data_IF_716385545621
#
_entry.id   IF_716385545621
#
_cell.length_a   1.000
_cell.length_b   1.000
_cell.length_c   1.000
_cell.angle_alpha   90.00
_cell.angle_beta   90.00
_cell.angle_gamma   90.00
#
_symmetry.space_group_name_H-M   'P 1'
#
loop_
_entity.id
_entity.type
_entity.pdbx_description
1 polymer ?
#
# COMPACT_ATOMS: atom_id res chain seq x y z
N UNK A 1 46.16 -4.28 15.94
CA UNK A 1 45.03 -3.87 15.84
C UNK A 1 44.82 -4.02 14.26
N UNK A 2 45.98 -4.08 13.33
CA UNK A 2 45.32 -4.66 11.81
C UNK A 2 45.17 -5.45 11.26
N UNK A 3 44.83 -6.28 11.76
CA UNK A 3 44.34 -7.66 11.65
C UNK A 3 42.80 -8.31 11.19
N UNK A 4 42.15 -7.34 12.28
CA UNK A 4 40.86 -6.73 12.30
C UNK A 4 39.84 -5.76 11.63
N UNK A 5 40.96 -5.17 11.02
CA UNK A 5 40.74 -4.09 9.42
C UNK A 5 40.21 -4.92 8.09
N UNK A 6 41.82 -5.62 8.36
CA UNK A 6 41.90 -6.80 6.84
C UNK A 6 40.87 -7.70 7.09
N UNK A 7 40.29 -8.02 7.76
CA UNK A 7 38.90 -9.13 7.73
C UNK A 7 38.13 -8.58 7.95
N UNK A 8 37.41 -7.44 7.87
CA UNK A 8 36.45 -6.61 7.82
C UNK A 8 36.18 -6.06 6.26
N UNK A 9 37.33 -5.65 5.18
CA UNK A 9 37.15 -5.41 4.26
C UNK A 9 36.95 -6.96 3.23
N UNK A 10 37.73 -8.09 3.46
CA UNK A 10 37.60 -9.10 3.18
C UNK A 10 36.00 -9.59 3.14
N UNK A 11 35.49 -9.13 4.29
CA UNK A 11 33.98 -9.70 4.30
C UNK A 11 33.05 -9.02 3.56
N UNK A 12 33.22 -7.51 3.14
CA UNK A 12 32.54 -6.22 2.31
C UNK A 12 32.40 -6.56 0.58
N UNK A 13 34.14 -7.10 0.54
CA UNK A 13 34.64 -7.53 -1.15
C UNK A 13 33.82 -8.92 -1.57
N UNK A 14 33.64 -9.48 -0.50
CA UNK A 14 32.56 -10.92 -0.41
C UNK A 14 31.66 -10.59 -1.17
N UNK A 15 30.89 -9.69 0.00
CA UNK A 15 29.62 -9.78 -0.36
C UNK A 15 28.95 -8.60 -1.48
N UNK A 16 29.51 -7.92 -1.94
CA UNK A 16 29.63 -7.24 -3.22
C UNK A 16 30.12 -8.07 -4.57
N UNK A 17 31.01 -9.46 -4.49
CA UNK A 17 31.11 -9.79 -5.59
C UNK A 17 29.41 -11.35 -5.73
N UNK A 18 29.32 -11.59 -4.32
CA UNK A 18 27.75 -12.03 -4.50
C UNK A 18 26.79 -12.00 -5.41
N UNK A 19 26.37 -10.40 -5.12
CA UNK A 19 25.80 -9.58 -5.53
C UNK A 19 25.62 -9.39 -6.92
N UNK A 20 27.06 -9.14 -7.25
CA UNK A 20 26.92 -9.15 -8.92
C UNK A 20 27.02 -9.92 -9.55
N UNK A 21 27.31 -11.52 -8.97
CA UNK A 21 26.97 -12.53 -9.80
C UNK A 21 25.40 -12.98 -9.70
N UNK A 22 24.66 -12.97 -8.61
CA UNK A 22 23.17 -12.76 -8.31
C UNK A 22 22.44 -12.08 -10.15
N UNK A 23 22.79 -10.96 -10.03
CA UNK A 23 22.70 -9.95 -11.21
C UNK A 23 22.67 -10.51 -12.58
N UNK A 24 24.08 -11.14 -12.95
CA UNK A 24 24.07 -11.59 -14.12
C UNK A 24 23.20 -12.95 -14.71
N UNK A 25 23.16 -13.88 -13.69
CA UNK A 25 22.23 -14.54 -13.62
C UNK A 25 20.98 -14.66 -14.17
N UNK A 26 20.58 -13.66 -13.25
CA UNK A 26 18.71 -13.04 -13.69
C UNK A 26 18.83 -12.67 -15.35
N UNK A 27 19.35 -11.81 -16.04
CA UNK A 27 19.59 -11.09 -16.74
C UNK A 27 20.35 -12.18 -17.64
N UNK A 28 20.48 -13.20 -18.03
CA UNK A 28 20.69 -14.71 -18.49
C UNK A 28 19.57 -15.00 -19.25
N UNK A 29 18.64 -15.30 -17.75
CA UNK A 29 17.07 -16.24 -18.20
C UNK A 29 16.55 -15.75 -18.93
N UNK A 30 16.13 -14.14 -18.68
CA UNK A 30 15.47 -13.09 -19.40
C UNK A 30 15.60 -12.64 -20.77
N UNK A 31 16.59 -13.76 -21.47
CA UNK A 31 16.77 -12.94 -23.16
C UNK A 31 16.60 -14.60 -24.10
N UNK A 32 15.60 -15.50 -23.13
CA UNK A 32 15.68 -17.05 -24.06
C UNK A 32 13.63 -16.69 -24.15
N UNK A 33 12.56 -16.05 -24.33
CA UNK A 33 11.54 -16.10 -24.08
C UNK A 33 11.26 -15.02 -25.53
N UNK A 34 12.08 -14.73 -26.44
CA UNK A 34 11.13 -13.87 -27.35
C UNK A 34 11.49 -13.69 -28.41
N UNK A 35 10.72 -15.09 -29.48
CA UNK A 35 11.04 -15.09 -31.30
C UNK A 35 9.54 -15.40 -31.01
N UNK A 36 9.06 -14.45 -32.23
CA UNK A 36 8.46 -15.24 -33.46
C UNK A 36 6.77 -14.34 -33.75
N UNK A 37 6.93 -13.23 -34.57
CA UNK A 37 6.26 -13.20 -35.39
C UNK A 37 6.76 -13.43 -36.61
N UNK A 38 6.42 -13.84 -38.14
CA UNK A 38 5.48 -13.05 -39.05
C UNK A 38 3.83 -13.45 -39.43
N UNK A 39 2.82 -12.31 -40.54
CA UNK A 39 2.19 -12.42 -41.20
C UNK A 39 2.07 -13.17 -42.20
N UNK A 40 0.56 -13.30 -42.51
CA UNK A 40 0.01 -13.56 -43.70
C UNK A 40 -1.77 -14.13 -43.88
N UNK A 41 -2.43 -13.16 -44.44
CA UNK A 41 -3.88 -12.89 -44.54
C UNK A 41 -4.54 -14.21 -45.50
N UNK A 42 -5.60 -14.58 -45.97
CA UNK A 42 -6.59 -13.93 -46.09
C UNK A 42 -8.09 -15.33 -45.51
N UNK A 43 -9.47 -14.56 -45.91
CA UNK A 43 -10.94 -14.87 -45.23
C UNK A 43 -11.55 -15.94 -46.04
N UNK A 44 -12.47 -16.65 -45.66
CA UNK A 44 -13.43 -17.24 -45.42
C UNK A 44 -13.84 -19.04 -45.60
N UNK A 45 -14.66 -19.60 -45.24
CA UNK A 45 -15.04 -21.30 -45.22
C UNK A 45 -15.12 -21.52 -44.41
N UNK A 46 -16.96 -22.16 -44.15
CA UNK A 46 -17.71 -22.95 -43.56
C UNK A 46 -16.95 -23.94 -42.04
N UNK A 47 -17.58 -23.74 -41.03
CA UNK A 47 -18.18 -24.92 -40.16
C UNK A 47 -17.95 -25.56 -39.42
N UNK A 48 -16.81 -26.13 -39.41
CA UNK A 48 -15.78 -26.66 -38.34
C UNK A 48 -15.08 -26.25 -37.14
N UNK A 49 -15.07 -24.96 -37.49
CA UNK A 49 -14.51 -23.60 -36.33
C UNK A 49 -15.10 -23.77 -35.14
N UNK A 50 -16.57 -24.34 -35.15
CA UNK A 50 -17.29 -23.48 -33.56
C UNK A 50 -16.74 -24.51 -32.77
N UNK A 51 -16.80 -25.79 -32.61
CA UNK A 51 -15.98 -27.30 -31.76
C UNK A 51 -14.40 -27.33 -31.57
N UNK A 52 -13.55 -26.23 -31.96
CA UNK A 52 -12.64 -26.11 -30.92
C UNK A 52 -12.23 -24.86 -30.74
N UNK A 53 -13.52 -23.73 -30.85
CA UNK A 53 -13.22 -22.76 -30.46
C UNK A 53 -14.32 -23.38 -28.90
N UNK A 54 -14.99 -23.48 -28.99
CA UNK A 54 -15.80 -24.20 -27.10
C UNK A 54 -14.25 -24.90 -26.51
N UNK A 55 -13.80 -26.15 -27.09
CA UNK A 55 -12.42 -26.50 -26.10
C UNK A 55 -11.80 -25.27 -25.88
N UNK A 56 -11.26 -24.64 -26.88
CA UNK A 56 -10.34 -23.76 -25.86
C UNK A 56 -11.04 -22.63 -24.89
N UNK A 57 -12.27 -22.44 -24.92
CA UNK A 57 -12.88 -21.27 -23.85
C UNK A 57 -13.06 -21.92 -22.75
N UNK A 58 -12.78 -23.67 -22.71
CA UNK A 58 -13.61 -24.44 -21.33
C UNK A 58 -12.04 -24.30 -20.79
N UNK A 59 -10.62 -24.27 -21.45
CA UNK A 59 -9.62 -24.39 -20.79
C UNK A 59 -9.03 -22.98 -20.19
N UNK A 60 -9.91 -22.35 -20.76
CA UNK A 60 -9.17 -20.38 -20.17
C UNK A 60 -10.13 -20.37 -18.77
N UNK A 61 -10.91 -20.99 -18.70
CA UNK A 61 -11.84 -20.85 -17.47
C UNK A 61 -11.51 -21.90 -16.03
N UNK A 62 -10.86 -23.10 -16.61
CA UNK A 62 -10.27 -23.56 -15.35
C UNK A 62 -8.72 -23.12 -14.53
N UNK A 63 -7.80 -22.18 -15.83
CA UNK A 63 -7.41 -21.11 -15.48
C UNK A 63 -7.52 -20.18 -13.99
N UNK A 64 -8.26 -19.54 -14.20
CA UNK A 64 -9.13 -18.38 -13.38
C UNK A 64 -9.39 -18.91 -12.15
N UNK A 65 -10.08 -19.70 -12.05
CA UNK A 65 -10.27 -20.42 -10.75
C UNK A 65 -8.97 -20.78 -9.59
N UNK A 66 -7.70 -21.15 -10.11
CA UNK A 66 -6.92 -21.48 -9.14
C UNK A 66 -6.33 -20.22 -9.18
N UNK A 67 -6.03 -18.79 -9.12
CA UNK A 67 -5.75 -17.91 -8.54
C UNK A 67 -7.52 -16.77 -8.31
N UNK A 68 -7.28 -17.46 -7.49
CA UNK A 68 -8.63 -16.81 -6.85
C UNK A 68 -8.87 -16.70 -5.34
N UNK A 69 -7.26 -16.66 -4.82
CA UNK A 69 -7.29 -15.83 -2.86
C UNK A 69 -5.83 -15.49 -2.71
N UNK A 70 -5.34 -14.59 -3.27
CA UNK A 70 -4.74 -13.88 -2.65
C UNK A 70 -5.03 -12.12 -3.07
N UNK A 71 -5.57 -11.05 -2.44
CA UNK A 71 -5.90 -9.82 -2.70
C UNK A 71 -5.07 -8.89 -3.36
N UNK A 72 -5.27 -8.18 -4.75
CA UNK A 72 -4.98 -7.13 -4.97
C UNK A 72 -4.64 -5.95 -4.19
N UNK A 73 -2.66 -5.92 -4.63
CA UNK A 73 -2.27 -4.46 -4.70
C UNK A 73 -2.50 -3.69 -6.13
N UNK A 74 -3.20 -2.89 -6.11
CA UNK A 74 -3.27 -1.67 -7.06
C UNK A 74 -2.00 -0.96 -7.27
N UNK A 75 -1.19 -0.85 -8.75
CA UNK A 75 -0.26 -0.41 -8.55
C UNK A 75 -0.50 1.41 -8.39
N UNK A 76 -0.22 1.75 -7.85
CA UNK A 76 -0.03 3.52 -7.82
C UNK A 76 0.74 4.72 -8.82
N UNK A 77 0.07 4.92 -9.51
CA UNK A 77 -0.49 5.88 -10.68
C UNK A 77 -0.45 7.40 -9.86
N UNK A 78 0.25 8.48 -10.09
CA UNK A 78 -0.13 9.92 -9.43
C UNK A 78 -1.42 10.51 -9.80
N UNK A 79 -2.37 10.35 -8.76
CA UNK A 79 -3.65 11.02 -9.49
C UNK A 79 -4.92 10.53 -8.80
N UNK A 80 -4.94 9.10 -7.71
CA UNK A 80 -6.20 8.80 -7.37
C UNK A 80 -7.21 9.72 -6.54
N UNK A 81 -8.68 9.45 -6.94
CA UNK A 81 -9.69 9.95 -5.52
C UNK A 81 -9.70 9.03 -4.87
N UNK A 82 -9.51 9.10 -3.37
CA UNK A 82 -9.26 8.28 -2.54
C UNK A 82 -10.58 7.63 -2.62
N UNK A 83 -10.30 6.15 -2.61
CA UNK A 83 -10.87 5.31 -2.69
C UNK A 83 -11.69 4.88 -0.90
N UNK A 84 -13.05 5.53 -0.80
CA UNK A 84 -13.23 4.96 0.32
C UNK A 84 -14.17 3.50 0.61
N UNK A 85 -13.16 2.67 0.44
CA UNK A 85 -13.87 1.25 0.36
C UNK A 85 -14.14 1.18 1.60
N UNK A 86 -16.22 0.88 2.01
CA UNK A 86 -16.73 0.39 2.83
C UNK A 86 -16.24 -0.39 4.21
N UNK A 87 -15.28 -1.30 3.59
CA UNK A 87 -14.75 -2.26 4.76
C UNK A 87 -13.68 -1.34 5.62
N UNK A 88 -13.39 0.27 5.40
CA UNK A 88 -12.53 1.03 6.11
C UNK A 88 -13.40 1.67 7.35
N UNK A 89 -14.47 1.30 7.36
CA UNK A 89 -15.61 2.12 8.37
C UNK A 89 -15.13 1.19 9.68
N UNK A 90 -15.25 0.18 9.44
CA UNK A 90 -14.83 -1.01 10.65
C UNK A 90 -13.00 -1.04 10.85
N UNK A 91 -12.07 -0.10 10.40
CA UNK A 91 -10.64 -0.11 11.20
C UNK A 91 -10.51 1.48 11.09
N UNK A 92 -11.21 2.55 11.10
CA UNK A 92 -11.43 3.85 11.09
C UNK A 92 -11.37 4.40 12.50
N UNK A 93 -11.03 5.31 12.85
CA UNK A 93 -11.21 6.30 14.13
C UNK A 93 -11.28 7.78 13.55
N UNK A 94 -11.71 8.69 14.59
CA UNK A 94 -12.72 9.81 14.21
C UNK A 94 -11.41 10.49 15.70
N UNK A 95 -10.46 11.35 15.07
CA UNK A 95 -9.59 12.01 16.22
C UNK A 95 -10.35 13.36 16.53
N UNK A 96 -11.43 13.69 17.32
CA UNK A 96 -11.58 15.48 17.80
C UNK A 96 -11.06 15.91 18.44
N UNK A 97 -11.14 17.11 18.82
CA UNK A 97 -10.81 18.32 19.83
C UNK A 97 -9.00 18.84 19.56
N UNK A 98 -8.53 18.39 18.27
CA UNK A 98 -6.92 18.64 17.94
C UNK A 98 -7.05 20.16 18.36
N UNK A 99 -5.48 20.77 18.90
CA UNK A 99 -5.42 21.92 19.12
C UNK A 99 -4.71 23.36 17.40
N UNK A 100 -5.27 23.93 17.86
CA UNK A 100 -5.56 25.39 16.51
C UNK A 100 -4.12 25.69 16.96
N UNK A 101 -3.79 26.63 16.28
CA UNK A 101 -2.51 27.24 16.37
C UNK A 101 -2.96 28.40 16.23
N UNK A 102 -1.89 29.00 16.93
CA UNK A 102 -2.29 30.56 17.61
C UNK A 102 -2.76 31.23 16.51
N UNK A 103 -1.83 31.47 14.79
CA UNK A 103 -2.37 32.59 13.96
C UNK A 103 -3.31 31.55 13.10
N UNK A 104 -4.58 30.43 13.62
CA UNK A 104 -5.45 30.52 12.85
C UNK A 104 -4.96 29.31 11.93
N UNK A 105 -3.69 28.13 12.13
CA UNK A 105 -2.84 27.49 10.95
C UNK A 105 -3.58 26.14 11.96
N UNK A 106 -3.42 24.59 11.30
CA UNK A 106 -3.52 23.68 11.97
C UNK A 106 -1.87 23.64 13.01
N UNK A 107 -1.91 23.50 14.05
CA UNK A 107 -0.62 23.00 14.21
C UNK A 107 -0.61 21.59 14.66
N UNK A 108 -1.53 20.81 13.96
CA UNK A 108 -1.48 18.95 13.90
C UNK A 108 -1.66 19.04 12.62
N UNK A 109 -0.26 18.28 12.30
CA UNK A 109 -0.32 17.69 10.64
C UNK A 109 -0.49 16.42 11.03
N UNK A 110 -0.78 15.49 9.56
CA UNK A 110 -1.32 14.01 9.67
C UNK A 110 -0.03 13.38 10.14
N UNK A 111 0.99 13.80 10.15
CA UNK A 111 2.12 13.39 10.25
C UNK A 111 2.56 13.13 11.76
N UNK A 112 2.09 14.32 12.27
CA UNK A 112 2.05 14.23 14.01
C UNK A 112 1.28 12.81 14.30
N UNK A 113 -0.10 13.28 13.71
CA UNK A 113 -0.82 12.01 14.44
C UNK A 113 -0.51 10.97 14.40
N UNK A 114 -0.04 10.91 13.00
CA UNK A 114 0.45 9.17 12.69
C UNK A 114 1.26 8.75 13.44
N UNK A 115 2.55 9.83 14.16
CA UNK A 115 3.60 9.10 14.60
C UNK A 115 3.08 9.03 15.92
N UNK A 116 1.75 9.54 16.47
CA UNK A 116 1.15 9.72 18.03
C UNK A 116 0.44 8.35 18.50
N UNK A 117 -0.48 7.85 16.94
CA UNK A 117 -0.98 6.76 17.07
C UNK A 117 -0.39 5.83 16.53
N UNK A 118 1.12 5.48 15.95
CA UNK A 118 1.50 4.56 15.51
C UNK A 118 2.11 3.31 16.79
N UNK A 119 2.46 3.71 17.77
CA UNK A 119 2.21 2.50 18.75
C UNK A 119 1.05 1.69 19.11
N UNK A 120 -0.13 2.09 18.98
CA UNK A 120 -1.57 1.15 18.39
C UNK A 120 -1.42 0.15 17.86
N UNK A 121 -0.90 1.20 16.54
CA UNK A 121 -1.06 0.24 14.95
C UNK A 121 -0.77 0.65 14.08
N UNK A 122 -0.18 0.10 12.99
CA UNK A 122 -0.12 0.45 11.52
C UNK A 122 -1.04 1.13 10.65
N UNK A 123 -0.85 2.68 10.50
CA UNK A 123 -1.92 3.39 9.98
C UNK A 123 -1.84 3.42 8.67
N UNK A 124 -2.57 3.29 7.87
CA UNK A 124 -2.95 3.57 6.17
C UNK A 124 -2.90 4.45 5.57
N UNK A 125 -4.22 5.61 6.61
CA UNK A 125 -4.56 6.85 5.84
C UNK A 125 -4.67 7.83 7.48
N UNK A 126 -4.18 9.14 7.00
CA UNK A 126 -4.39 10.00 7.81
C UNK A 126 -5.02 11.00 7.15
N UNK A 127 -6.33 11.74 7.31
CA UNK A 127 -6.54 13.12 6.66
C UNK A 127 -7.24 13.99 7.50
N UNK A 128 -7.05 14.89 7.76
CA UNK A 128 -7.61 15.91 8.92
C UNK A 128 -8.91 17.00 8.58
N UNK A 129 -9.69 16.81 8.58
CA UNK A 129 -11.43 17.30 8.60
C UNK A 129 -11.41 19.04 8.62
N UNK A 130 -11.68 19.73 7.78
CA UNK A 130 -12.01 21.15 8.36
C UNK A 130 -13.73 21.20 8.04
N UNK A 131 -13.95 22.60 8.77
CA UNK A 131 -15.22 22.49 9.05
C UNK A 131 -15.96 22.98 7.89
N UNK A 132 -16.64 22.35 7.02
CA UNK A 132 -17.25 23.54 5.58
C UNK A 132 -17.91 24.92 5.81
N UNK A 133 -18.76 24.76 7.04
CA UNK A 133 -18.89 25.89 7.11
C UNK A 133 -18.47 27.05 8.06
N UNK A 134 -17.44 27.11 8.37
CA UNK A 134 -16.76 28.08 9.05
C UNK A 134 -15.62 27.93 8.38
N UNK A 135 -14.79 27.38 7.76
CA UNK A 135 -13.88 26.96 7.28
C UNK A 135 -12.25 26.76 8.51
N UNK A 136 -12.87 26.61 9.75
CA UNK A 136 -11.93 26.87 10.79
C UNK A 136 -11.45 25.22 10.68
N UNK A 137 -10.29 25.16 11.02
CA UNK A 137 -10.39 23.27 11.88
C UNK A 137 -10.90 22.92 12.77
N UNK A 138 -12.07 22.30 12.87
CA UNK A 138 -12.79 21.83 14.21
C UNK A 138 -12.00 20.36 14.74
N UNK A 139 -10.30 20.69 14.48
CA UNK A 139 -9.46 19.61 15.27
C UNK A 139 -10.04 18.11 15.25
N UNK A 140 -10.84 17.94 14.12
CA UNK A 140 -10.84 17.08 13.41
C UNK A 140 -9.98 16.34 12.35
N UNK A 141 -9.92 15.16 12.76
CA UNK A 141 -9.08 14.00 11.63
C UNK A 141 -9.79 12.25 11.78
N UNK A 142 -9.41 12.02 10.33
CA UNK A 142 -9.55 10.54 10.39
C UNK A 142 -8.32 10.14 10.12
N UNK A 143 -8.20 8.93 10.77
CA UNK A 143 -7.06 8.03 10.49
C UNK A 143 -7.88 6.20 10.62
N UNK A 144 -6.88 5.81 9.29
CA UNK A 144 -7.59 4.48 9.01
C UNK A 144 -6.20 3.34 9.32
N UNK A 145 -6.58 2.74 10.21
CA UNK A 145 -5.64 1.50 10.54
C UNK A 145 -5.69 0.27 9.58
N UNK A 146 -4.53 -0.34 9.73
CA UNK A 146 -3.83 -1.58 8.75
C UNK A 146 -5.03 -2.33 9.57
N UNK A 147 -5.17 -2.81 10.70
CA UNK A 147 -5.78 -3.54 11.77
C UNK A 147 -7.31 -3.31 12.62
N UNK A 148 -8.22 -4.08 13.17
CA UNK A 148 -9.03 -3.69 13.82
C UNK A 148 -9.01 -3.68 15.11
N UNK A 149 -6.96 -4.25 15.53
CA UNK A 149 -7.30 -4.29 16.63
C UNK A 149 -6.18 -2.59 16.70
N UNK A 150 -6.03 -1.97 16.23
CA UNK A 150 -4.99 -0.97 16.01
C UNK A 150 -6.04 -0.11 16.63
N UNK A 151 -6.97 0.13 16.15
CA UNK A 151 -8.08 0.54 15.90
C UNK A 151 -8.47 0.84 17.52
N UNK A 152 -8.87 -0.35 17.49
CA UNK A 152 -9.38 -0.49 19.20
C UNK A 152 -8.74 0.01 20.12
N UNK A 153 -7.39 -0.56 20.01
CA UNK A 153 -6.49 -0.35 21.17
C UNK A 153 -5.99 1.29 21.24
N UNK A 154 -6.35 2.12 19.59
CA UNK A 154 -5.83 3.55 19.71
C UNK A 154 -7.14 4.32 20.70
N UNK A 155 -8.84 3.59 20.42
CA UNK A 155 -9.86 4.19 21.28
C UNK A 155 -9.58 3.66 22.25
N UNK A 156 -8.84 2.74 23.02
CA UNK A 156 -8.99 2.39 24.36
C UNK A 156 -8.00 3.13 25.38
N UNK A 157 -6.65 3.33 24.29
CA UNK A 157 -5.13 3.95 25.47
C UNK A 157 -5.44 5.56 24.69
N UNK A 158 -5.44 5.68 23.53
CA UNK A 158 -5.72 7.34 23.44
C UNK A 158 -6.55 8.30 23.19
N UNK A 159 -8.13 7.96 23.58
CA UNK A 159 -9.08 8.72 23.97
C UNK A 159 -8.36 9.43 25.19
N UNK A 160 -8.81 10.40 25.21
CA UNK A 160 -8.54 11.81 25.81
C UNK A 160 -7.19 11.89 26.52
N UNK A 161 -6.30 11.58 25.50
CA UNK A 161 -4.71 11.44 25.61
C UNK A 161 -4.54 13.05 25.59
N UNK A 162 -3.81 13.59 25.84
CA UNK A 162 -2.85 15.36 25.59
C UNK A 162 -1.91 14.93 24.46
N UNK A 163 -2.49 16.01 23.63
CA UNK A 163 -1.68 16.11 22.57
C UNK A 163 -1.74 17.74 22.52
N UNK A 164 -0.26 18.32 22.05
CA UNK A 164 -0.12 19.31 21.98
C UNK A 164 -0.66 20.19 22.95
N UNK A 165 -0.75 19.91 24.61
CA UNK A 165 -1.58 20.95 25.10
C UNK A 165 -3.28 20.84 25.52
N UNK A 166 -3.96 19.92 24.51
CA UNK A 166 -5.25 19.89 24.25
C UNK A 166 -5.84 18.09 24.40
N UNK A 167 -6.60 17.44 25.03
CA UNK A 167 -7.03 16.69 25.62
C UNK A 167 -8.10 16.07 23.74
N UNK A 168 -7.31 15.01 22.76
CA UNK A 168 -7.86 14.42 22.35
C UNK A 168 -8.70 13.75 22.67
N UNK A 169 -10.48 13.96 21.05
CA UNK A 169 -11.09 12.82 21.88
C UNK A 169 -10.93 11.47 20.34
N UNK A 170 -11.38 10.00 20.71
CA UNK A 170 -10.44 9.33 19.98
C UNK A 170 -12.35 8.40 19.32
N UNK A 171 -12.80 8.44 18.62
CA UNK A 171 -14.35 7.80 18.44
C UNK A 171 -14.02 6.66 17.20
#
# INVERSE_FOLDING_TARGET
MEDSLAAEIARIEAQLEADRQSREQHLQHSQQQSFGTPVVMPAFGNVHHHQQQQQQQQQQQQQQQQQGNIGGVPAHAPGQPHHFTKDSDGRSIFVGNLPKGENGGPTSTPEELAQFFADCGQILNCTLLRDRTTGELKGTAYIEFATYTGMGKAIDTKNNAIFKGSAIIVC
#
